data_IF_131357204927
#
_entry.id   IF_131357204927
#
_cell.length_a   1.000
_cell.length_b   1.000
_cell.length_c   1.000
_cell.angle_alpha   90.00
_cell.angle_beta   90.00
_cell.angle_gamma   90.00
#
_symmetry.space_group_name_H-M   'P 1'
#
loop_
_entity.id
_entity.type
_entity.pdbx_description
1 polymer ?
#
# COMPACT_ATOMS: atom_id res chain seq x y z
N UNK A 1 2.66 -7.89 -42.11
CA UNK A 1 3.24 -8.86 -41.28
C UNK A 1 4.05 -8.13 -39.83
N UNK A 2 5.38 -8.19 -40.27
CA UNK A 2 6.20 -6.81 -39.50
C UNK A 2 5.85 -5.76 -38.91
N UNK A 3 4.65 -5.20 -38.99
CA UNK A 3 4.18 -4.14 -38.28
C UNK A 3 3.25 -4.33 -37.40
N UNK A 4 2.75 -5.25 -37.80
CA UNK A 4 1.65 -6.39 -36.76
C UNK A 4 2.25 -6.59 -35.38
N UNK A 5 3.40 -7.56 -35.76
CA UNK A 5 4.06 -7.80 -34.47
C UNK A 5 5.25 -6.93 -34.05
N UNK A 6 5.27 -5.80 -34.54
CA UNK A 6 6.02 -5.05 -33.78
C UNK A 6 5.17 -3.84 -32.47
N UNK A 7 4.00 -3.94 -33.09
CA UNK A 7 2.85 -3.02 -32.64
C UNK A 7 2.93 -4.27 -31.08
N UNK A 8 2.52 -5.57 -31.75
CA UNK A 8 2.27 -6.44 -30.29
C UNK A 8 3.36 -6.54 -29.41
N UNK A 9 4.66 -6.64 -29.97
CA UNK A 9 5.74 -6.29 -29.22
C UNK A 9 5.98 -5.07 -27.88
N UNK A 10 5.53 -4.26 -29.01
CA UNK A 10 5.53 -3.08 -28.10
C UNK A 10 4.48 -2.38 -27.07
N UNK A 11 3.24 -3.15 -27.32
CA UNK A 11 2.46 -3.49 -26.24
C UNK A 11 2.85 -3.73 -25.04
N UNK A 12 3.28 -4.98 -25.66
CA UNK A 12 3.71 -6.02 -24.29
C UNK A 12 5.18 -5.26 -23.57
N UNK A 13 5.92 -4.62 -24.24
CA UNK A 13 6.99 -4.00 -23.49
C UNK A 13 6.53 -3.21 -22.60
N UNK A 14 5.21 -2.67 -23.17
CA UNK A 14 4.65 -1.45 -21.84
C UNK A 14 3.79 -1.78 -21.19
N UNK A 15 3.37 -2.90 -20.81
CA UNK A 15 2.77 -3.80 -19.79
C UNK A 15 3.64 -4.35 -19.00
N UNK A 16 4.87 -4.71 -19.73
CA UNK A 16 6.06 -5.02 -18.34
C UNK A 16 5.96 -4.21 -17.87
N UNK A 17 6.82 -2.48 -18.32
CA UNK A 17 7.07 -1.44 -17.99
C UNK A 17 5.84 -1.32 -16.76
N UNK A 18 4.76 -1.00 -16.98
CA UNK A 18 3.96 -0.70 -16.13
C UNK A 18 3.91 -1.53 -15.19
N UNK A 19 3.66 -2.81 -15.33
CA UNK A 19 4.04 -3.80 -13.84
C UNK A 19 4.76 -3.19 -13.25
N UNK A 20 6.62 -2.79 -13.63
CA UNK A 20 7.69 -2.89 -13.39
C UNK A 20 7.63 -1.23 -12.07
N UNK A 21 6.94 -0.49 -12.88
CA UNK A 21 6.60 0.96 -12.50
C UNK A 21 5.66 1.00 -11.17
N UNK A 22 4.43 -0.20 -11.22
CA UNK A 22 3.64 -0.28 -10.17
C UNK A 22 4.36 -1.03 -9.19
N UNK A 23 4.96 -2.02 -8.62
CA UNK A 23 5.74 -2.71 -8.15
C UNK A 23 6.69 -1.42 -7.33
N UNK A 24 7.69 -0.92 -8.18
CA UNK A 24 8.57 0.60 -7.46
C UNK A 24 7.88 1.50 -6.87
N UNK A 25 6.35 1.72 -7.04
CA UNK A 25 5.20 2.76 -6.33
C UNK A 25 5.01 1.83 -5.14
N UNK A 26 4.18 0.76 -5.22
CA UNK A 26 4.40 0.03 -4.30
C UNK A 26 5.55 -0.58 -3.03
N UNK A 27 6.43 -0.62 -3.38
CA UNK A 27 7.60 -0.55 -2.66
C UNK A 27 7.36 0.75 -1.60
N UNK A 28 7.52 1.82 -2.34
CA UNK A 28 7.39 3.45 -2.23
C UNK A 28 6.74 3.54 -0.75
N UNK A 29 5.09 3.30 -1.62
CA UNK A 29 4.34 3.09 -0.84
C UNK A 29 4.28 2.49 0.67
N UNK A 30 4.98 1.31 0.70
CA UNK A 30 5.09 0.72 1.77
C UNK A 30 5.92 0.90 3.03
N UNK A 31 6.86 1.74 2.15
CA UNK A 31 8.02 2.29 3.17
C UNK A 31 7.53 4.12 4.17
N UNK A 32 6.80 4.70 3.04
CA UNK A 32 6.00 5.74 4.12
C UNK A 32 4.85 4.92 5.04
N UNK A 33 4.12 3.93 4.88
CA UNK A 33 3.19 3.67 5.79
C UNK A 33 4.09 2.69 6.68
N UNK A 34 4.92 2.51 6.98
CA UNK A 34 5.82 2.00 7.86
C UNK A 34 6.41 3.22 9.03
N UNK A 35 6.93 3.98 8.42
CA UNK A 35 7.51 5.41 8.42
C UNK A 35 6.20 5.95 9.72
N UNK A 36 5.07 6.10 9.05
CA UNK A 36 3.74 6.55 9.44
C UNK A 36 3.54 5.65 10.87
N UNK A 37 3.27 4.11 10.41
CA UNK A 37 3.04 3.23 11.66
C UNK A 37 4.34 3.89 12.58
N UNK A 38 5.58 4.07 12.84
CA UNK A 38 7.03 3.80 13.54
C UNK A 38 6.61 5.23 14.49
N UNK A 39 6.22 6.17 13.66
CA UNK A 39 6.17 7.34 13.93
C UNK A 39 4.74 7.48 14.96
N UNK A 40 3.68 6.69 14.77
CA UNK A 40 2.28 6.56 15.69
C UNK A 40 2.83 5.88 16.90
N UNK A 41 3.99 4.78 17.16
CA UNK A 41 4.15 4.22 17.91
C UNK A 41 5.04 4.82 18.93
N UNK A 42 5.87 5.24 18.07
CA UNK A 42 7.01 6.45 19.59
C UNK A 42 6.16 7.98 19.91
N UNK A 43 5.01 8.28 18.88
CA UNK A 43 4.68 9.31 19.81
C UNK A 43 3.42 9.37 21.04
N UNK A 44 2.79 7.48 20.78
CA UNK A 44 1.99 6.56 21.90
C UNK A 44 3.08 6.09 22.81
N UNK A 45 3.97 5.33 22.41
CA UNK A 45 4.83 5.56 23.98
C UNK A 45 5.23 6.93 24.71
N UNK A 46 5.88 7.89 23.89
CA UNK A 46 5.86 9.19 24.41
C UNK A 46 5.10 9.19 25.53
N UNK A 47 3.60 9.89 25.02
CA UNK A 47 2.24 9.99 25.59
C UNK A 47 2.03 8.87 26.89
N UNK A 48 1.97 7.77 26.67
CA UNK A 48 2.10 6.57 27.16
C UNK A 48 2.67 6.78 28.70
N UNK A 49 4.40 7.16 28.36
CA UNK A 49 5.47 7.00 29.34
C UNK A 49 4.74 8.44 30.65
N UNK A 50 4.45 9.46 29.74
CA UNK A 50 4.30 10.85 30.91
C UNK A 50 3.03 11.18 30.96
N UNK A 51 1.98 9.98 31.16
CA UNK A 51 0.37 10.04 31.24
C UNK A 51 0.36 10.93 31.82
N UNK A 52 0.74 10.79 33.62
CA UNK A 52 0.53 11.35 34.79
C UNK A 52 0.78 12.79 34.58
N UNK A 53 1.86 13.27 33.84
CA UNK A 53 2.34 14.58 33.79
C UNK A 53 1.27 15.41 33.10
N UNK A 54 0.16 14.92 31.95
CA UNK A 54 -0.63 16.25 31.54
C UNK A 54 -1.88 16.41 32.62
N UNK A 55 -2.01 17.86 32.00
CA UNK A 55 -3.61 18.04 33.03
C UNK A 55 -4.29 17.39 33.14
N UNK A 56 -4.95 16.48 31.57
CA UNK A 56 -5.75 15.50 31.88
C UNK A 56 -5.03 14.25 31.57
N UNK A 57 -4.46 13.04 32.28
CA UNK A 57 -4.67 11.71 31.84
C UNK A 57 -5.15 10.89 31.65
N UNK A 58 -6.77 11.10 32.08
CA UNK A 58 -7.56 9.89 31.13
C UNK A 58 -7.55 10.67 29.39
N UNK A 59 -7.41 12.01 29.09
CA UNK A 59 -7.46 12.08 26.89
C UNK A 59 -6.11 11.38 27.07
N UNK A 60 -5.15 11.65 27.73
CA UNK A 60 -3.42 11.01 27.56
C UNK A 60 -3.41 9.53 27.16
N UNK A 61 -4.45 8.92 28.02
CA UNK A 61 -4.45 7.71 27.54
C UNK A 61 -5.46 6.91 26.13
N UNK A 62 -6.82 7.45 26.76
CA UNK A 62 -6.98 7.45 25.15
C UNK A 62 -6.30 7.92 24.00
N UNK A 63 -6.36 9.18 23.70
CA UNK A 63 -5.33 9.19 22.68
C UNK A 63 -4.03 8.30 22.42
N UNK A 64 -3.65 7.88 23.22
CA UNK A 64 -2.77 6.77 22.76
C UNK A 64 -3.26 5.51 23.21
N UNK A 65 -4.18 5.23 23.32
CA UNK A 65 -4.39 3.72 23.11
C UNK A 65 -4.89 3.62 21.46
N UNK A 66 -6.05 5.10 20.83
CA UNK A 66 -5.88 4.96 19.72
C UNK A 66 -5.01 4.97 18.52
N UNK A 67 -3.77 5.86 19.00
CA UNK A 67 -2.49 5.48 18.57
C UNK A 67 -2.10 4.74 18.18
N UNK A 68 -1.74 3.65 19.33
CA UNK A 68 -1.12 2.24 19.24
C UNK A 68 -2.74 1.41 17.92
N UNK A 69 -3.96 1.93 18.18
CA UNK A 69 -4.62 0.99 17.30
C UNK A 69 -4.30 1.49 15.84
N UNK A 70 -4.14 2.28 15.15
CA UNK A 70 -3.88 3.14 13.97
C UNK A 70 -2.36 2.65 13.59
N UNK A 71 -1.37 2.70 14.74
CA UNK A 71 -0.24 1.45 14.71
C UNK A 71 -0.47 0.15 13.61
N UNK A 72 -1.22 -0.90 14.99
CA UNK A 72 -1.60 -1.91 14.39
C UNK A 72 -2.43 -1.79 13.07
N UNK A 73 -2.72 -1.13 12.65
CA UNK A 73 -3.53 -0.95 11.34
C UNK A 73 -2.95 -0.43 10.27
N UNK A 74 -1.73 0.66 10.50
CA UNK A 74 -0.95 0.33 9.60
C UNK A 74 0.30 -0.14 9.15
N UNK A 75 0.53 -1.59 10.22
CA UNK A 75 1.53 -2.15 10.41
C UNK A 75 0.48 -3.60 9.02
N UNK A 76 -0.94 -3.84 8.97
CA UNK A 76 -1.54 -4.92 8.32
C UNK A 76 -1.84 -4.52 7.32
N UNK A 77 -1.74 -2.81 6.75
CA UNK A 77 -1.50 -2.59 5.54
C UNK A 77 -0.04 -3.19 4.72
N UNK A 78 1.05 -2.86 5.21
CA UNK A 78 2.30 -3.57 4.90
C UNK A 78 2.48 -5.20 4.73
N UNK A 79 1.90 -5.88 5.55
CA UNK A 79 1.61 -7.19 5.51
C UNK A 79 1.99 -7.87 4.14
N UNK A 80 3.00 -8.62 3.46
CA UNK A 80 3.27 -9.34 2.41
C UNK A 80 1.81 -9.08 1.96
N UNK A 81 2.35 -8.73 0.18
CA UNK A 81 1.02 -8.38 -0.91
C UNK A 81 1.20 -9.69 -1.94
N UNK A 82 0.22 -10.37 -2.47
CA UNK A 82 0.72 -10.76 -3.25
C UNK A 82 0.71 -9.88 -4.51
N UNK A 83 1.88 -9.26 -4.92
CA UNK A 83 1.89 -8.52 -6.18
C UNK A 83 2.66 -9.60 -6.92
N UNK A 84 1.89 -9.12 -8.33
CA UNK A 84 2.06 -9.69 -10.11
C UNK A 84 3.56 -9.14 -10.27
N UNK A 85 4.51 -9.82 -10.23
CA UNK A 85 5.68 -9.49 -11.24
C UNK A 85 5.85 -9.37 -12.77
N UNK A 86 6.88 -8.29 -13.68
CA UNK A 86 7.21 -8.59 -14.82
C UNK A 86 7.33 -10.03 -15.15
N UNK A 87 6.87 -10.87 -16.32
CA UNK A 87 7.72 -11.67 -17.00
C UNK A 87 6.44 -12.94 -16.67
N UNK A 88 6.91 -14.29 -16.99
CA UNK A 88 6.40 -15.63 -17.40
C UNK A 88 7.36 -16.69 -16.64
N UNK A 89 6.61 -17.65 -15.75
CA UNK A 89 7.62 -18.78 -16.08
C UNK A 89 7.69 -19.66 -17.58
N UNK A 90 9.03 -20.09 -17.73
CA UNK A 90 9.31 -20.95 -18.62
C UNK A 90 7.74 -21.70 -19.24
N UNK A 91 7.75 -22.61 -18.36
CA UNK A 91 5.93 -23.61 -17.80
C UNK A 91 5.04 -23.40 -18.99
N UNK A 92 4.87 -21.61 -18.48
CA UNK A 92 3.53 -21.02 -19.47
C UNK A 92 3.71 -21.45 -20.91
N UNK A 93 5.25 -21.39 -21.42
CA UNK A 93 5.50 -21.00 -22.79
C UNK A 93 5.28 -22.48 -23.79
N UNK A 94 5.81 -23.76 -22.55
CA UNK A 94 5.88 -25.23 -22.93
C UNK A 94 4.76 -25.80 -23.91
N UNK A 95 3.53 -24.76 -23.25
CA UNK A 95 2.41 -25.58 -24.01
C UNK A 95 2.04 -25.06 -25.25
N UNK A 96 2.30 -23.58 -25.67
CA UNK A 96 2.40 -22.63 -26.44
C UNK A 96 3.49 -23.55 -27.95
N UNK A 97 4.77 -23.81 -27.16
CA UNK A 97 5.56 -24.30 -28.28
C UNK A 97 5.40 -26.17 -28.66
N UNK A 98 4.60 -26.16 -27.80
CA UNK A 98 4.37 -27.67 -28.12
C UNK A 98 3.27 -27.90 -28.98
N UNK A 99 1.72 -27.09 -29.19
CA UNK A 99 1.00 -26.99 -29.93
C UNK A 99 1.59 -26.17 -30.95
N UNK A 100 2.26 -25.57 -31.38
CA UNK A 100 2.99 -24.95 -32.54
C UNK A 100 1.89 -23.53 -32.99
N UNK A 101 1.60 -23.04 -31.67
CA UNK A 101 1.57 -22.26 -31.69
C UNK A 101 1.63 -20.48 -32.65
N UNK A 102 1.16 -19.72 -33.48
CA UNK A 102 2.00 -18.53 -34.06
C UNK A 102 2.37 -17.99 -32.89
N UNK A 103 3.76 -16.87 -33.27
CA UNK A 103 4.54 -16.01 -32.14
C UNK A 103 3.42 -14.94 -31.70
N UNK A 104 2.71 -14.49 -32.37
CA UNK A 104 1.78 -13.46 -32.84
C UNK A 104 0.94 -13.85 -31.74
N UNK A 105 0.68 -14.72 -31.70
CA UNK A 105 -1.06 -15.49 -30.55
C UNK A 105 -0.44 -15.30 -29.23
N UNK A 106 0.77 -16.27 -29.12
CA UNK A 106 1.52 -16.20 -28.10
C UNK A 106 1.47 -14.87 -27.20
N UNK A 107 2.47 -13.93 -28.13
CA UNK A 107 2.65 -12.75 -27.16
C UNK A 107 1.27 -11.77 -27.13
N UNK A 108 0.02 -11.74 -27.36
CA UNK A 108 -1.15 -11.08 -27.54
C UNK A 108 -1.69 -12.26 -25.80
N UNK A 109 -1.20 -13.53 -25.99
CA UNK A 109 -2.13 -13.96 -24.80
C UNK A 109 -1.15 -13.28 -23.39
N UNK A 110 -0.09 -13.77 -23.97
CA UNK A 110 0.63 -12.57 -22.51
C UNK A 110 0.71 -11.30 -22.31
N UNK A 111 0.23 -10.47 -23.18
CA UNK A 111 -0.10 -9.34 -23.00
C UNK A 111 -1.73 -8.95 -22.14
N UNK A 112 -2.28 -10.10 -22.69
CA UNK A 112 -4.03 -10.18 -22.07
C UNK A 112 -3.64 -10.44 -20.79
N UNK A 113 -2.68 -11.53 -20.26
CA UNK A 113 -2.38 -11.77 -19.22
C UNK A 113 -1.86 -10.87 -18.18
N UNK A 114 -0.93 -10.11 -18.73
CA UNK A 114 -0.21 -9.04 -17.91
C UNK A 114 -1.34 -7.60 -17.74
N UNK A 115 -2.41 -7.29 -18.41
CA UNK A 115 -3.13 -6.47 -18.63
C UNK A 115 -4.23 -7.06 -17.26
N UNK A 116 -4.29 -8.32 -16.88
CA UNK A 116 -5.10 -9.13 -15.76
C UNK A 116 -4.43 -8.50 -14.59
N UNK A 117 -3.13 -8.97 -14.22
CA UNK A 117 -2.38 -8.54 -13.35
C UNK A 117 -1.96 -6.90 -12.72
N UNK A 118 -2.08 -6.32 -13.94
CA UNK A 118 -1.70 -4.58 -13.76
C UNK A 118 -3.38 -4.21 -12.78
N UNK A 119 -4.31 -5.02 -13.36
CA UNK A 119 -6.11 -4.59 -12.87
C UNK A 119 -5.75 -4.62 -11.43
N UNK A 120 -5.03 -6.25 -11.13
CA UNK A 120 -5.00 -6.82 -9.66
C UNK A 120 -3.89 -5.93 -9.07
N UNK A 121 -3.38 -5.73 -9.04
CA UNK A 121 -2.10 -4.74 -8.73
C UNK A 121 -2.75 -3.47 -8.40
N UNK A 122 -3.33 -2.66 -9.58
CA UNK A 122 -3.59 -1.12 -9.11
C UNK A 122 -5.36 -1.63 -8.33
N UNK A 123 -5.74 -3.02 -8.11
CA UNK A 123 -7.10 -2.97 -7.29
C UNK A 123 -6.52 -3.21 -5.85
N UNK A 124 -5.33 -4.73 -5.41
CA UNK A 124 -4.50 -3.82 -4.38
C UNK A 124 -3.81 -2.54 -3.68
N UNK A 125 -3.58 -1.76 -4.64
CA UNK A 125 -2.99 -0.54 -4.13
C UNK A 125 -4.55 0.35 -3.95
N UNK A 126 -5.21 0.25 -4.69
CA UNK A 126 -6.65 1.10 -3.55
C UNK A 126 -7.16 0.65 -3.03
N UNK A 127 -7.25 -0.49 -2.37
CA UNK A 127 -7.64 -1.21 -1.42
C UNK A 127 -6.99 -0.68 -0.01
N UNK A 128 -5.37 -0.73 -0.16
CA UNK A 128 -5.14 -0.03 0.37
C UNK A 128 -4.79 1.37 0.84
N UNK A 129 -4.70 2.24 -0.08
CA UNK A 129 -4.93 3.35 -0.06
C UNK A 129 -5.74 3.93 0.25
N UNK A 130 -7.51 3.40 0.67
CA UNK A 130 -8.50 3.45 1.39
C UNK A 130 -8.34 3.20 2.69
N UNK A 131 -7.26 2.29 2.89
CA UNK A 131 -7.37 2.03 4.71
C UNK A 131 -6.25 2.43 5.27
N UNK A 132 -4.96 3.38 4.55
CA UNK A 132 -4.28 4.09 4.71
C UNK A 132 -4.82 5.74 5.18
N UNK A 133 -5.91 6.06 3.66
CA UNK A 133 -6.68 7.01 4.75
C UNK A 133 -7.58 6.93 5.70
N UNK A 134 -8.17 5.98 6.21
CA UNK A 134 -8.61 5.99 7.33
C UNK A 134 -7.61 5.95 8.43
N UNK A 135 -6.82 5.29 8.40
CA UNK A 135 -5.29 5.35 9.55
C UNK A 135 -4.94 6.88 9.27
N UNK A 136 -4.74 7.68 8.86
CA UNK A 136 -4.38 9.18 8.97
C UNK A 136 -5.46 9.98 9.59
N UNK A 137 -6.82 9.65 9.04
CA UNK A 137 -7.63 10.82 9.36
C UNK A 137 -7.99 10.11 11.11
N UNK A 138 -7.76 8.81 11.42
CA UNK A 138 -7.80 8.44 13.10
C UNK A 138 -6.96 9.26 13.88
N UNK A 139 -5.72 9.21 13.36
CA UNK A 139 -4.39 9.80 13.64
C UNK A 139 -4.74 11.45 14.39
N UNK A 140 -5.11 12.13 12.96
CA UNK A 140 -5.15 13.25 13.14
C UNK A 140 -6.29 13.75 14.42
N UNK A 141 -7.45 12.78 14.11
CA UNK A 141 -8.33 12.59 15.19
C UNK A 141 -7.73 12.63 16.77
N UNK A 142 -7.25 11.51 16.75
CA UNK A 142 -6.38 11.47 18.40
C UNK A 142 -5.49 12.43 18.63
N UNK A 143 -4.84 12.84 17.71
CA UNK A 143 -3.92 14.06 17.70
C UNK A 143 -4.65 15.27 18.17
N UNK A 144 -5.80 15.94 17.62
CA UNK A 144 -6.33 17.13 18.19
C UNK A 144 -6.96 16.54 19.38
N UNK A 145 -7.63 15.61 19.41
CA UNK A 145 -8.45 15.56 20.53
C UNK A 145 -7.56 15.31 21.85
N UNK A 146 -5.97 15.05 21.58
CA UNK A 146 -5.24 14.70 22.86
C UNK A 146 -5.06 15.85 23.24
N UNK A 147 -4.51 17.48 22.42
CA UNK A 147 -4.08 18.85 22.47
C UNK A 147 -5.57 19.64 22.57
N UNK A 148 -6.69 19.54 22.05
CA UNK A 148 -7.99 20.20 22.40
C UNK A 148 -8.28 19.89 24.16
N UNK A 149 -8.40 18.18 24.00
CA UNK A 149 -8.35 18.14 25.74
C UNK A 149 -7.63 18.79 26.97
N UNK A 150 -6.25 18.48 26.36
CA UNK A 150 -5.11 19.17 27.31
C UNK A 150 -4.96 20.68 27.23
N UNK A 151 -5.17 21.40 26.19
CA UNK A 151 -5.64 22.90 25.94
C UNK A 151 -7.18 22.90 26.89
N UNK A 152 -8.08 22.54 26.98
CA UNK A 152 -9.41 22.93 27.69
C UNK A 152 -9.55 23.08 29.27
N UNK A 153 -8.34 21.97 29.54
CA UNK A 153 -7.91 21.99 31.08
C UNK A 153 -6.93 23.74 31.59
N UNK A 154 -6.38 23.92 30.77
CA UNK A 154 -5.84 25.21 31.06
C UNK A 154 -6.93 26.16 30.85
N UNK A 155 -7.84 26.41 30.26
CA UNK A 155 -8.90 27.18 29.86
C UNK A 155 -10.48 26.62 30.02
N UNK A 156 -10.46 26.58 31.46
CA UNK A 156 -11.87 25.96 31.60
C UNK A 156 -12.71 27.27 31.57
N UNK A 157 -13.75 27.07 30.86
CA UNK A 157 -14.83 27.91 30.79
C UNK A 157 -16.05 27.68 32.05
#
# INVERSE_FOLDING_TARGET
MDNELEIVKEALRHSEEKLNATASVASSAETRVMQFSAFNAAIATVIGVNFRNFPVPEIALISCAVLLVVTFLAVSIVLPRLFHSCGHYWEDWKGHVDDGDALIDVLISQAEENDERIRFNEDVLERSAKKFRMCYWLQIYAVCFFFGGQIGAFFPL
#
